data_IF_593577148288
#
_entry.id   IF_593577148288
#
_cell.length_a   1.000
_cell.length_b   1.000
_cell.length_c   1.000
_cell.angle_alpha   90.00
_cell.angle_beta   90.00
_cell.angle_gamma   90.00
#
_symmetry.space_group_name_H-M   'P 1'
#
loop_
_entity.id
_entity.type
_entity.pdbx_description
1 polymer ?
#
# COMPACT_ATOMS: atom_id res chain seq x y z
N UNK A 1 -1.72 19.32 -16.10
CA UNK A 1 -0.20 19.25 -15.84
C UNK A 1 0.36 19.78 -14.63
N UNK A 2 -0.23 21.32 -14.55
CA UNK A 2 0.16 21.76 -12.93
C UNK A 2 -0.56 21.35 -11.75
N UNK A 3 -1.48 20.66 -11.67
CA UNK A 3 -2.14 19.87 -10.67
C UNK A 3 -1.32 18.21 -10.65
N UNK A 4 -0.77 17.81 -11.11
CA UNK A 4 -0.08 16.75 -11.34
C UNK A 4 1.00 17.09 -10.76
N UNK A 5 2.02 18.31 -10.89
CA UNK A 5 3.06 19.05 -10.26
C UNK A 5 2.59 19.41 -8.76
N UNK A 6 1.35 19.60 -8.88
CA UNK A 6 1.14 20.10 -7.17
C UNK A 6 1.32 19.08 -6.33
N UNK A 7 -0.28 18.22 -7.33
CA UNK A 7 -0.31 17.14 -6.04
C UNK A 7 1.24 16.12 -5.60
N UNK A 8 2.29 15.49 -6.45
CA UNK A 8 3.36 15.54 -6.24
C UNK A 8 4.17 16.31 -5.21
N UNK A 9 3.78 17.40 -5.56
CA UNK A 9 4.61 18.02 -4.41
C UNK A 9 4.61 18.25 -3.26
N UNK A 10 3.11 17.91 -3.23
CA UNK A 10 1.98 17.90 -1.92
C UNK A 10 2.73 16.01 -1.45
N UNK A 11 2.85 15.53 -1.89
CA UNK A 11 3.36 14.33 -1.36
C UNK A 11 4.42 13.57 -1.35
N UNK A 12 5.19 14.95 -1.69
CA UNK A 12 6.72 14.64 -0.96
C UNK A 12 7.25 15.72 0.24
N UNK A 13 6.02 16.50 0.51
CA UNK A 13 6.14 17.30 1.77
C UNK A 13 5.49 16.23 2.54
N UNK A 14 4.44 15.66 2.29
CA UNK A 14 4.09 14.71 3.54
C UNK A 14 5.03 13.67 3.60
N UNK A 15 5.47 13.12 2.71
CA UNK A 15 6.40 12.14 2.80
C UNK A 15 7.69 12.44 3.73
N UNK A 16 8.25 13.60 3.75
CA UNK A 16 9.15 14.27 4.13
C UNK A 16 8.84 14.58 5.90
N UNK A 17 7.78 15.17 5.84
CA UNK A 17 7.47 15.25 7.53
C UNK A 17 7.05 13.84 8.34
N UNK A 18 7.04 13.08 7.46
CA UNK A 18 6.15 11.83 8.16
C UNK A 18 7.91 10.79 8.70
N UNK A 19 9.06 11.26 7.62
CA UNK A 19 10.13 10.72 7.86
C UNK A 19 10.84 11.64 8.89
N UNK A 20 10.99 12.95 8.94
CA UNK A 20 11.25 13.90 10.34
C UNK A 20 10.44 13.47 11.57
N UNK A 21 9.08 13.19 11.61
CA UNK A 21 8.24 12.36 13.09
C UNK A 21 8.91 11.32 13.19
N UNK A 22 9.54 9.67 12.09
CA UNK A 22 10.10 9.08 12.51
C UNK A 22 11.27 9.02 13.05
N UNK A 23 12.09 10.15 12.42
CA UNK A 23 13.58 10.21 12.69
C UNK A 23 13.49 10.69 14.73
N UNK A 24 12.23 11.57 14.83
CA UNK A 24 12.04 12.03 16.47
C UNK A 24 11.72 11.02 17.28
N UNK A 25 11.19 9.97 16.77
CA UNK A 25 11.20 8.38 17.46
C UNK A 25 12.20 7.78 17.71
N UNK A 26 12.92 7.45 16.51
CA UNK A 26 13.82 6.64 16.26
C UNK A 26 15.25 6.58 17.30
N UNK A 27 15.42 8.46 17.44
CA UNK A 27 16.58 9.00 18.39
C UNK A 27 15.70 9.01 20.03
N UNK A 28 14.86 8.87 20.20
CA UNK A 28 14.05 9.22 21.44
C UNK A 28 14.60 8.00 21.92
N UNK A 29 16.22 7.52 22.54
CA UNK A 29 16.79 6.32 23.73
C UNK A 29 15.73 6.23 24.63
N UNK A 30 14.95 6.91 25.58
CA UNK A 30 13.87 6.60 26.58
C UNK A 30 12.80 5.48 26.42
N UNK A 31 12.50 6.08 24.93
CA UNK A 31 11.21 5.56 24.51
C UNK A 31 11.30 4.49 23.65
N UNK A 32 12.50 4.50 23.00
CA UNK A 32 13.24 2.76 22.33
C UNK A 32 13.56 1.83 23.17
N UNK A 33 14.21 2.55 24.47
CA UNK A 33 14.41 1.53 24.93
C UNK A 33 13.32 1.08 25.93
N UNK A 34 11.90 1.53 26.81
CA UNK A 34 10.97 1.10 26.53
C UNK A 34 10.36 0.47 25.96
N UNK A 35 10.24 0.40 24.61
CA UNK A 35 9.36 -0.22 23.78
C UNK A 35 10.42 -1.41 23.28
N UNK A 36 11.70 -1.30 23.35
CA UNK A 36 12.22 -3.00 23.88
C UNK A 36 12.20 -4.05 24.53
N UNK A 37 12.04 -3.46 25.96
CA UNK A 37 11.93 -4.31 26.85
C UNK A 37 10.61 -4.65 27.29
N UNK A 38 9.47 -3.88 26.35
CA UNK A 38 8.01 -4.84 26.58
C UNK A 38 8.01 -5.78 25.88
N UNK A 39 9.41 -6.16 25.06
CA UNK A 39 9.09 -7.50 24.43
C UNK A 39 8.22 -7.96 23.29
N UNK A 40 8.07 -7.29 22.28
CA UNK A 40 6.47 -7.22 21.37
C UNK A 40 7.40 -8.46 20.29
N UNK A 41 6.29 -9.72 19.76
CA UNK A 41 6.55 -10.10 19.13
C UNK A 41 5.98 -10.57 17.87
N UNK A 42 5.54 -9.14 17.35
CA UNK A 42 5.69 -8.57 15.88
C UNK A 42 4.94 -7.08 15.22
N UNK A 43 5.26 -6.59 14.41
CA UNK A 43 5.02 -5.16 14.44
C UNK A 43 4.12 -5.06 13.15
N UNK A 44 2.95 -4.39 13.15
CA UNK A 44 1.40 -4.34 12.95
C UNK A 44 1.86 -2.81 12.10
N UNK A 45 2.25 -2.26 10.92
CA UNK A 45 2.26 -1.09 10.62
C UNK A 45 1.77 -0.95 9.31
N UNK A 46 1.81 0.50 8.60
CA UNK A 46 1.54 0.53 7.01
C UNK A 46 2.94 1.08 6.19
N UNK A 47 2.98 0.18 5.17
CA UNK A 47 4.38 0.68 5.00
C UNK A 47 5.14 1.86 4.25
N UNK A 48 3.56 2.45 3.53
CA UNK A 48 3.92 3.71 3.12
C UNK A 48 4.27 5.11 3.93
N UNK A 49 4.31 4.49 5.39
CA UNK A 49 4.92 5.33 6.45
C UNK A 49 6.41 4.84 7.05
N UNK A 50 7.64 5.37 6.61
CA UNK A 50 8.90 4.51 6.83
C UNK A 50 9.39 3.77 8.20
N UNK A 51 8.55 4.66 9.28
CA UNK A 51 9.09 3.83 10.56
C UNK A 51 8.81 3.20 11.13
N UNK A 52 7.34 2.24 10.69
CA UNK A 52 7.67 0.76 11.31
C UNK A 52 8.48 -0.29 10.67
N UNK A 53 8.23 -0.10 9.60
CA UNK A 53 9.21 -1.11 8.59
C UNK A 53 10.53 -0.46 9.32
N UNK A 54 11.41 0.36 9.47
CA UNK A 54 12.44 0.67 10.28
C UNK A 54 12.99 0.04 11.26
N UNK A 55 11.88 0.37 12.26
CA UNK A 55 11.76 0.13 13.64
C UNK A 55 11.41 -1.50 13.76
N UNK A 56 10.85 -2.31 12.70
CA UNK A 56 10.98 -3.91 12.82
C UNK A 56 12.23 -4.55 12.57
N UNK A 57 13.17 -3.76 11.33
CA UNK A 57 14.47 -4.22 11.57
C UNK A 57 15.30 -4.02 12.83
N UNK A 58 14.99 -3.06 13.00
CA UNK A 58 15.90 -2.23 14.54
C UNK A 58 15.77 -3.48 15.66
N UNK A 59 14.37 -3.79 15.71
CA UNK A 59 14.70 -4.87 16.77
C UNK A 59 13.76 -6.03 16.60
N UNK A 60 14.36 -6.52 14.98
CA UNK A 60 14.76 -7.60 14.39
C UNK A 60 13.14 -9.08 14.94
N UNK A 61 12.17 -7.62 14.49
CA UNK A 61 10.69 -8.14 14.54
C UNK A 61 9.91 -8.50 13.63
N UNK A 62 9.26 -9.52 13.03
CA UNK A 62 8.56 -9.77 12.03
C UNK A 62 7.26 -8.69 11.62
N UNK A 63 7.85 -7.99 10.70
CA UNK A 63 6.63 -6.60 10.23
C UNK A 63 5.47 -7.44 9.19
N UNK A 64 4.06 -7.14 9.58
CA UNK A 64 2.83 -7.26 9.44
C UNK A 64 3.01 -5.95 8.85
N UNK A 65 2.37 -6.14 7.54
CA UNK A 65 2.02 -4.55 6.67
C UNK A 65 0.70 -4.90 6.72
N UNK A 66 -0.14 -3.77 6.80
CA UNK A 66 -1.33 -2.92 6.79
C UNK A 66 -1.86 -2.20 5.56
N UNK A 67 -2.21 -2.28 4.26
CA UNK A 67 -2.03 -1.32 2.91
C UNK A 67 -2.84 -1.55 2.49
N UNK A 68 -3.64 -0.35 1.71
CA UNK A 68 -4.26 -0.79 0.17
C UNK A 68 -3.55 -0.80 -0.80
N UNK A 69 -2.33 -0.10 -1.07
CA UNK A 69 -0.72 -0.58 -2.18
C UNK A 69 -0.25 0.95 -1.79
N UNK A 70 0.76 1.10 -2.40
CA UNK A 70 2.31 1.74 -2.40
C UNK A 70 2.28 2.54 -3.79
N UNK A 71 2.68 3.86 -3.86
CA UNK A 71 3.18 4.34 -4.90
C UNK A 71 3.96 3.28 -5.93
N UNK A 72 4.20 3.31 -7.22
CA UNK A 72 4.69 3.00 -8.11
C UNK A 72 4.96 0.89 -7.67
N UNK A 73 4.03 0.68 -6.58
CA UNK A 73 3.59 -1.02 -6.79
C UNK A 73 4.72 -1.02 -6.20
N UNK A 74 6.27 -0.56 -5.48
CA UNK A 74 6.63 -0.77 -4.22
C UNK A 74 6.96 -2.13 -3.49
N UNK A 75 5.18 -2.21 -3.08
CA UNK A 75 4.83 -3.08 -2.17
C UNK A 75 5.05 -4.39 -2.86
N UNK A 76 4.70 -4.66 -4.13
CA UNK A 76 4.58 -5.82 -5.41
C UNK A 76 6.43 -5.87 -5.46
N UNK A 77 6.95 -4.76 -6.05
CA UNK A 77 8.51 -4.72 -5.85
C UNK A 77 9.58 -5.35 -4.92
N UNK A 78 9.12 -5.26 -3.49
CA UNK A 78 9.46 -5.13 -2.60
C UNK A 78 9.05 -7.00 -2.38
N UNK A 79 8.16 -7.33 -2.28
CA UNK A 79 7.77 -8.87 -2.27
C UNK A 79 8.08 -9.55 -3.19
N UNK A 80 8.69 -9.18 -4.24
CA UNK A 80 9.05 -9.82 -5.33
C UNK A 80 8.01 -10.74 -6.21
N UNK A 81 7.02 -9.72 -6.11
CA UNK A 81 5.77 -10.34 -6.97
C UNK A 81 5.56 -9.58 -8.44
N UNK A 82 5.71 -10.74 -9.21
CA UNK A 82 5.51 -10.62 -10.77
C UNK A 82 4.54 -9.56 -11.14
N UNK A 83 4.49 -8.22 -11.39
CA UNK A 83 4.14 -7.27 -12.22
C UNK A 83 4.12 -6.81 -13.46
N UNK A 84 4.11 -7.95 -14.67
CA UNK A 84 3.96 -7.75 -16.45
C UNK A 84 3.74 -6.42 -16.50
N UNK A 85 4.01 -5.73 -17.28
CA UNK A 85 3.49 -4.76 -17.97
C UNK A 85 2.61 -5.14 -19.18
N UNK A 86 2.54 -6.23 -19.90
CA UNK A 86 2.24 -6.53 -20.90
C UNK A 86 0.40 -6.67 -20.78
N UNK A 87 0.05 -7.23 -19.11
CA UNK A 87 -1.44 -7.19 -18.93
C UNK A 87 -1.81 -6.78 -17.87
N UNK A 88 -0.50 -6.12 -17.01
CA UNK A 88 -0.61 -5.54 -15.22
C UNK A 88 -0.85 -4.18 -16.02
N UNK A 89 -1.92 -3.09 -15.77
CA UNK A 89 -1.86 -2.08 -15.85
C UNK A 89 -1.64 -0.67 -14.91
N UNK A 90 -0.74 0.06 -15.61
CA UNK A 90 0.13 1.01 -14.21
C UNK A 90 -1.02 2.27 -14.06
N UNK A 91 -1.14 3.08 -12.82
CA UNK A 91 -1.32 3.83 -12.41
C UNK A 91 -1.29 5.04 -13.75
N UNK A 92 -2.35 5.82 -13.53
CA UNK A 92 -2.87 7.09 -14.40
C UNK A 92 -2.97 6.39 -15.96
N UNK A 93 -2.91 5.02 -16.44
CA UNK A 93 -3.28 4.73 -18.06
C UNK A 93 -4.61 4.62 -18.01
N UNK A 94 -5.18 4.49 -16.91
CA UNK A 94 -6.78 4.24 -17.12
C UNK A 94 -7.21 3.06 -17.93
N UNK A 95 -5.90 1.54 -18.11
CA UNK A 95 -6.06 1.12 -19.17
C UNK A 95 -6.74 -0.29 -18.02
N UNK A 96 -7.03 -1.56 -18.99
CA UNK A 96 -7.96 -2.36 -18.48
C UNK A 96 -6.62 -3.65 -18.28
N UNK A 97 -7.47 -4.96 -18.18
CA UNK A 97 -6.08 -6.06 -18.50
C UNK A 97 -6.38 -7.02 -19.86
N UNK A 98 -7.07 -6.14 -20.78
CA UNK A 98 -7.30 -6.25 -21.76
C UNK A 98 -6.54 -4.58 -22.57
N UNK A 99 -5.08 -4.91 -23.06
CA UNK A 99 -4.31 -4.02 -23.78
C UNK A 99 -4.00 -4.37 -25.21
N UNK A 100 -4.38 -3.52 -26.41
CA UNK A 100 -3.78 -3.55 -27.16
C UNK A 100 -2.56 -3.01 -27.72
N UNK A 101 -1.85 -3.35 -28.54
CA UNK A 101 -0.51 -3.75 -28.32
C UNK A 101 0.42 -2.37 -28.51
N UNK A 102 -0.09 -1.36 -28.93
CA UNK A 102 0.16 -0.08 -28.76
C UNK A 102 0.06 0.58 -27.09
N UNK A 103 -1.11 0.17 -26.76
CA UNK A 103 -1.62 0.54 -24.97
C UNK A 103 -0.37 -0.10 -24.30
N UNK A 104 -0.14 -1.42 -24.66
CA UNK A 104 1.24 -2.14 -23.74
C UNK A 104 2.37 -1.78 -23.71
N UNK A 105 2.79 -0.89 -24.96
CA UNK A 105 4.06 -0.39 -25.23
C UNK A 105 3.98 1.12 -24.37
N UNK A 106 2.60 1.81 -24.23
CA UNK A 106 2.59 2.84 -22.77
C UNK A 106 2.53 2.37 -21.77
N UNK A 107 2.21 1.71 -21.47
CA UNK A 107 1.78 1.05 -20.01
C UNK A 107 3.20 0.60 -19.62
N UNK A 108 4.13 0.10 -20.37
CA UNK A 108 5.50 -0.23 -20.06
C UNK A 108 6.41 0.83 -19.97
N UNK A 109 6.40 1.97 -21.19
CA UNK A 109 6.61 3.09 -20.83
C UNK A 109 6.62 3.46 -19.71
N UNK A 110 5.25 3.70 -19.14
CA UNK A 110 4.66 4.17 -17.88
C UNK A 110 5.45 3.13 -16.44
N UNK A 111 5.41 1.97 -16.62
CA UNK A 111 6.32 1.02 -15.38
C UNK A 111 7.90 1.68 -15.36
N UNK A 112 7.97 2.24 -16.25
CA UNK A 112 9.72 2.56 -16.37
C UNK A 112 9.78 3.88 -15.55
N UNK A 113 9.17 4.72 -16.08
CA UNK A 113 8.81 6.30 -15.62
C UNK A 113 8.13 6.21 -13.74
N UNK A 114 7.59 5.00 -13.43
CA UNK A 114 7.29 5.10 -12.13
C UNK A 114 8.49 4.89 -11.04
N UNK A 115 9.20 3.55 -11.61
CA UNK A 115 10.67 3.27 -11.00
C UNK A 115 11.71 4.91 -10.84
N UNK A 116 11.34 5.41 -11.68
CA UNK A 116 12.47 6.83 -11.36
C UNK A 116 12.14 7.79 -10.26
N UNK A 117 10.36 8.08 -10.81
CA UNK A 117 9.20 8.81 -9.52
C UNK A 117 9.55 8.13 -8.15
N UNK A 118 9.88 7.24 -7.72
CA UNK A 118 9.83 6.16 -6.74
C UNK A 118 11.21 6.18 -6.12
N UNK A 119 12.19 6.22 -6.66
CA UNK A 119 13.31 6.26 -6.32
C UNK A 119 14.05 7.74 -5.48
N UNK A 120 12.54 9.13 -6.37
CA UNK A 120 12.79 10.40 -5.36
C UNK A 120 11.76 10.15 -4.27
N UNK A 121 10.85 9.60 -4.26
CA UNK A 121 9.75 9.84 -2.98
C UNK A 121 10.07 8.97 -2.04
N UNK A 122 10.85 8.28 -1.94
CA UNK A 122 11.67 7.10 -1.14
C UNK A 122 12.97 7.77 -0.51
N UNK A 123 13.61 8.57 -1.49
CA UNK A 123 14.94 8.51 -1.05
C UNK A 123 15.41 9.29 0.17
N UNK A 124 14.16 10.40 1.11
CA UNK A 124 14.64 10.12 2.99
C UNK A 124 14.26 9.15 3.54
N UNK A 125 13.13 8.44 3.02
CA UNK A 125 13.34 6.93 3.45
C UNK A 125 14.67 6.43 3.68
N UNK A 126 15.12 5.67 2.67
CA UNK A 126 16.33 5.17 2.10
C UNK A 126 17.54 5.92 2.97
N UNK A 127 17.53 7.19 3.45
CA UNK A 127 18.88 8.06 4.02
C UNK A 127 18.55 7.73 5.29
N UNK A 128 17.24 7.99 6.03
CA UNK A 128 16.76 7.63 7.38
C UNK A 128 17.06 5.85 7.96
N UNK A 129 17.21 5.80 6.53
CA UNK A 129 17.18 4.00 7.05
C UNK A 129 18.68 3.70 7.28
N UNK A 130 19.64 3.74 6.26
CA UNK A 130 20.41 3.90 6.09
C UNK A 130 21.40 3.98 7.38
N UNK A 131 21.11 5.83 7.72
CA UNK A 131 21.59 6.32 8.81
C UNK A 131 21.53 5.54 10.39
N UNK A 132 20.25 5.43 10.43
CA UNK A 132 20.18 4.87 11.68
C UNK A 132 20.53 3.30 11.90
N UNK A 133 20.17 2.42 10.53
CA UNK A 133 20.53 0.91 11.01
C UNK A 133 22.16 1.02 11.13
N UNK A 134 23.04 2.06 10.63
CA UNK A 134 24.13 1.50 10.41
C UNK A 134 24.81 0.88 8.98
N UNK A 135 23.55 0.46 7.95
CA UNK A 135 23.66 -0.35 7.12
C UNK A 135 23.38 0.11 5.49
N UNK A 136 24.46 -0.33 4.68
CA UNK A 136 23.50 -0.06 3.31
C UNK A 136 22.90 -0.71 3.19
N UNK A 137 21.20 -0.25 3.15
CA UNK A 137 20.18 -0.60 2.64
C UNK A 137 19.11 0.14 1.99
N UNK A 138 18.39 -0.25 1.26
CA UNK A 138 17.12 0.80 0.48
C UNK A 138 15.84 0.20 1.47
N UNK A 139 14.94 1.32 1.45
CA UNK A 139 13.53 1.24 1.92
C UNK A 139 12.86 -0.03 1.40
N UNK A 140 13.00 -0.02 0.13
CA UNK A 140 12.62 -1.11 -0.73
C UNK A 140 12.98 -2.56 -0.20
N UNK A 141 14.46 -2.30 0.07
CA UNK A 141 15.09 -3.93 0.85
C UNK A 141 14.32 -4.43 2.06
N UNK A 142 14.16 -3.58 2.96
CA UNK A 142 13.53 -3.33 4.32
C UNK A 142 12.28 -4.04 4.12
N UNK A 143 11.75 -3.28 3.27
CA UNK A 143 10.43 -3.50 2.78
C UNK A 143 10.02 -4.77 2.34
N UNK A 144 11.13 -5.77 1.61
CA UNK A 144 11.40 -7.00 1.33
C UNK A 144 11.48 -8.23 2.84
N UNK A 145 11.30 -7.37 3.84
CA UNK A 145 11.99 -8.53 4.81
C UNK A 145 10.37 -8.66 5.63
N UNK A 146 9.35 -8.31 5.19
CA UNK A 146 7.80 -8.45 5.55
C UNK A 146 7.27 -9.40 5.46
N UNK A 147 7.30 -10.46 6.58
CA UNK A 147 6.55 -11.33 6.83
C UNK A 147 5.13 -11.42 6.33
N UNK A 148 4.22 -10.65 6.44
CA UNK A 148 2.81 -10.67 5.71
C UNK A 148 2.18 -9.22 5.12
N UNK A 149 1.47 -9.14 4.45
CA UNK A 149 1.04 -7.49 3.28
C UNK A 149 -0.92 -8.47 3.58
N UNK A 150 -0.81 -7.48 4.70
CA UNK A 150 -2.17 -7.61 4.92
C UNK A 150 -3.12 -6.11 4.04
N UNK A 151 -3.70 -6.73 2.69
CA UNK A 151 -4.27 -5.81 1.41
C UNK A 151 -5.40 -5.49 1.82
N UNK A 152 -5.78 -4.27 2.41
CA UNK A 152 -7.30 -3.77 2.22
C UNK A 152 -8.31 -3.73 1.02
N UNK A 153 -8.01 -4.69 0.44
CA UNK A 153 -9.33 -4.49 -1.00
C UNK A 153 -9.29 -6.10 -1.25
N UNK A 154 -10.28 -6.27 -1.69
CA UNK A 154 -11.03 -7.83 -2.67
C UNK A 154 -10.89 -7.97 -3.80
N UNK A 155 -10.42 -9.24 -4.19
CA UNK A 155 -10.33 -9.33 -5.21
C UNK A 155 -11.24 -9.15 -6.52
N UNK A 156 -12.52 -8.78 -6.23
CA UNK A 156 -13.71 -8.15 -6.80
C UNK A 156 -13.26 -6.98 -7.25
N UNK A 157 -12.72 -6.24 -6.61
CA UNK A 157 -11.86 -4.84 -7.19
C UNK A 157 -11.19 -4.35 -7.90
N UNK A 158 -10.73 -5.61 -8.07
CA UNK A 158 -8.76 -5.45 -8.66
C UNK A 158 -9.23 -6.32 -9.88
N UNK A 159 -8.07 -6.09 -11.05
CA UNK A 159 -8.00 -6.96 -11.83
C UNK A 159 -7.11 -7.70 -11.86
N UNK A 160 -7.11 -8.71 -12.59
CA UNK A 160 -6.66 -10.31 -12.44
C UNK A 160 -4.36 -10.02 -12.44
N UNK A 161 -4.25 -9.59 -11.27
CA UNK A 161 -2.80 -10.05 -10.87
C UNK A 161 -1.81 -11.33 -10.33
N UNK A 162 -0.80 -11.55 -10.78
CA UNK A 162 0.09 -12.32 -9.67
C UNK A 162 0.15 -12.14 -8.12
N UNK A 163 -0.03 -12.88 -7.22
CA UNK A 163 0.18 -12.48 -5.79
C UNK A 163 1.06 -13.44 -4.70
N UNK A 164 1.91 -12.34 -4.19
CA UNK A 164 2.69 -13.65 -3.54
C UNK A 164 1.75 -14.70 -2.37
N UNK A 165 2.21 -15.68 -1.88
CA UNK A 165 1.29 -16.69 -0.55
C UNK A 165 1.13 -15.73 0.36
N UNK A 166 2.27 -14.74 0.53
CA UNK A 166 2.34 -14.08 2.01
C UNK A 166 1.34 -12.52 1.98
N UNK A 167 0.75 -12.24 0.57
CA UNK A 167 0.03 -11.39 0.82
C UNK A 167 -1.66 -12.14 0.73
N UNK A 168 -2.26 -11.21 1.69
CA UNK A 168 -3.88 -11.88 2.35
C UNK A 168 -4.50 -10.43 1.58
N UNK A 169 -5.50 -10.58 0.73
CA UNK A 169 -6.60 -9.76 0.81
C UNK A 169 -7.52 -9.75 2.30
N UNK A 170 -7.39 -8.72 2.42
CA UNK A 170 -8.56 -8.17 3.53
C UNK A 170 -9.70 -7.49 3.56
N UNK A 171 -10.16 -7.10 2.15
CA UNK A 171 -11.71 -7.07 1.74
C UNK A 171 -12.36 -6.88 2.95
N UNK A 172 -13.46 -5.70 3.46
CA UNK A 172 -14.00 -5.84 3.95
C UNK A 172 -14.79 -5.65 5.59
N UNK A 173 -13.21 -5.88 5.89
CA UNK A 173 -12.95 -5.93 7.48
C UNK A 173 -14.01 -4.72 8.45
N UNK A 174 -13.70 -4.06 7.41
CA UNK A 174 -15.01 -2.86 8.04
C UNK A 174 -16.14 -3.20 8.53
N UNK A 175 -17.04 -3.94 8.03
CA UNK A 175 -18.45 -4.30 8.04
C UNK A 175 -18.75 -4.88 9.19
N UNK A 176 -19.39 -4.34 9.82
CA UNK A 176 -20.39 -5.30 11.04
C UNK A 176 -20.96 -6.55 10.95
N UNK A 177 -20.75 -7.27 11.57
CA UNK A 177 -20.98 -8.89 12.09
C UNK A 177 -22.73 -8.80 11.29
N UNK A 178 -22.86 -9.83 10.80
CA UNK A 178 -24.47 -9.96 9.70
C UNK A 178 -24.82 -10.28 11.31
N UNK A 179 -26.01 -9.48 11.26
CA UNK A 179 -27.26 -9.02 12.11
C UNK A 179 -28.61 -9.20 10.94
N UNK A 180 -29.41 -10.17 12.02
CA UNK A 180 -30.78 -10.01 11.01
C UNK A 180 -31.20 -8.57 11.03
N UNK A 181 -31.68 -8.43 9.49
CA UNK A 181 -31.97 -7.14 9.26
C UNK A 181 -33.14 -6.94 9.97
N UNK A 182 -32.91 -5.63 11.33
CA UNK A 182 -34.49 -5.46 11.98
C UNK A 182 -35.54 -4.51 11.09
N UNK A 183 -35.03 -4.32 10.08
CA UNK A 183 -36.21 -3.82 9.19
C UNK A 183 -35.99 -4.38 7.52
N UNK A 184 -36.92 -4.61 6.97
CA UNK A 184 -36.91 -5.25 5.59
C UNK A 184 -36.36 -3.86 4.83
N UNK A 185 -34.92 -4.10 4.34
CA UNK A 185 -34.46 -3.15 3.39
C UNK A 185 -34.76 -2.50 2.04
N UNK A 186 -35.25 -1.57 2.39
CA UNK A 186 -35.98 -0.93 1.21
C UNK A 186 -34.47 -0.48 0.21
N UNK A 187 -34.06 -1.43 -0.81
CA UNK A 187 -33.21 -1.28 -1.77
C UNK A 187 -33.45 -0.29 -2.69
N UNK A 188 -34.28 0.26 -3.03
CA UNK A 188 -35.13 1.75 -3.33
C UNK A 188 -34.09 2.87 -2.67
N UNK A 189 -34.05 3.30 -1.32
CA UNK A 189 -33.56 4.16 -0.50
C UNK A 189 -32.24 4.42 -0.86
N UNK A 190 -31.34 3.05 -0.43
CA UNK A 190 -30.18 2.60 -0.80
C UNK A 190 -29.49 3.57 -1.90
N UNK A 191 -30.41 2.89 -2.98
CA UNK A 191 -30.02 3.00 -4.68
C UNK A 191 -30.02 4.54 -4.82
N UNK A 192 -31.34 5.02 -4.38
CA UNK A 192 -31.03 6.80 -4.52
C UNK A 192 -30.13 7.38 -3.90
N UNK A 193 -29.97 6.81 -2.72
CA UNK A 193 -28.68 7.53 -2.04
C UNK A 193 -27.08 7.47 -3.04
N UNK A 194 -26.95 6.37 -3.37
CA UNK A 194 -25.80 6.08 -4.04
C UNK A 194 -25.85 6.57 -5.67
N UNK A 195 -27.08 7.07 -6.08
CA UNK A 195 -27.32 7.82 -7.50
C UNK A 195 -27.54 6.50 -8.59
N UNK A 196 -27.94 5.29 -7.97
CA UNK A 196 -28.15 3.75 -9.09
C UNK A 196 -29.45 3.49 -8.85
N UNK A 197 -30.09 4.45 -10.34
CA UNK A 197 -31.29 4.10 -10.70
C UNK A 197 -32.17 2.82 -10.46
N UNK A 198 -30.90 1.38 -10.82
CA UNK A 198 -31.27 0.49 -11.24
C UNK A 198 -30.24 -0.66 -11.41
N UNK A 199 -29.97 -1.24 -9.88
CA UNK A 199 -29.39 -2.41 -9.48
C UNK A 199 -30.18 -3.49 -8.86
N UNK A 200 -30.37 -4.77 -9.89
CA UNK A 200 -30.79 -5.77 -9.46
C UNK A 200 -30.36 -6.38 -8.48
N UNK A 201 -30.84 -6.54 -7.68
CA UNK A 201 -30.51 -7.45 -6.45
C UNK A 201 -30.44 -9.28 -6.98
N UNK A 202 -28.94 -9.64 -6.30
CA UNK A 202 -28.70 -10.89 -6.83
C UNK A 202 -29.71 -11.60 -5.81
N UNK A 203 -30.45 -12.39 -6.00
CA UNK A 203 -31.38 -13.25 -4.99
C UNK A 203 -32.47 -13.57 -5.59
N UNK A 204 -33.24 -13.17 -6.66
CA UNK A 204 -34.80 -14.01 -6.80
C UNK A 204 -34.74 -14.69 -8.07
N UNK A 205 -34.16 -15.91 -7.34
CA UNK A 205 -34.45 -17.23 -8.09
C UNK A 205 -34.82 -18.20 -7.20
#
# INVERSE_FOLDING_TARGET
>A
MIDIFKNFGNLMHFTDMQVKGCEGLLYDEPLMKSLRETGFDALLTDPFLPCGTILADSFSLPAIYFLRGIPCRLDESAAQCPSPPSFVPRLFTSYSDKMTFPQRAINTLMSIFEKFLCRTLFASSDELARRYLQKDTTYKELLGHGAVWLLRYDFTFELPKPQMPNMVQIGGINCAKKGPLTKPLKSQTILKHLGVETARVWGDA
#
